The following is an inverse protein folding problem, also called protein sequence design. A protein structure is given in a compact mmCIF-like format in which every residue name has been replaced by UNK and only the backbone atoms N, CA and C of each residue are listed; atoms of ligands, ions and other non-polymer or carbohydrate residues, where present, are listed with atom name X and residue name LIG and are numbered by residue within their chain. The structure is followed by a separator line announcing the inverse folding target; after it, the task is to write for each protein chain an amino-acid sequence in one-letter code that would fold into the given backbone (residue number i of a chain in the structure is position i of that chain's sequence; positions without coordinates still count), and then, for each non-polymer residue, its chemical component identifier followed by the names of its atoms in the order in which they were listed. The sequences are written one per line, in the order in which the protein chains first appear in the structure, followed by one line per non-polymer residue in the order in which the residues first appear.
data_IF_544651910112
#
_entry.id   IF_544651910112
#
_cell.length_a   1.000
_cell.length_b   1.000
_cell.length_c   1.000
_cell.angle_alpha   90.00
_cell.angle_beta   90.00
_cell.angle_gamma   90.00
#
_symmetry.space_group_name_H-M   'P 1'
#
loop_
_entity.id
_entity.type
_entity.pdbx_description
1 polymer ?
#
# COMPACT_ATOMS: atom_id res chain seq x y z
N UNK A 1 0.96 25.23 1.65
CA UNK A 1 0.17 23.61 2.07
C UNK A 1 0.95 22.52 1.20
N UNK A 2 0.82 21.51 2.52
CA UNK A 2 1.87 20.78 1.98
C UNK A 2 1.54 19.70 0.66
N UNK A 3 2.33 18.89 -0.11
CA UNK A 3 2.21 18.60 -1.33
C UNK A 3 1.46 17.06 -0.73
N UNK A 4 0.60 16.26 -1.60
CA UNK A 4 0.52 14.49 -1.00
C UNK A 4 1.07 13.87 -1.70
N UNK A 5 1.79 13.16 -0.72
CA UNK A 5 2.75 12.02 -1.29
C UNK A 5 1.88 10.59 -1.10
N UNK A 6 2.23 9.60 -2.46
CA UNK A 6 1.19 8.49 -2.82
C UNK A 6 2.42 7.36 -2.11
N UNK A 7 2.38 6.53 -1.38
CA UNK A 7 3.48 5.27 -1.14
C UNK A 7 2.31 4.70 -1.61
N UNK A 8 2.98 3.75 -2.10
CA UNK A 8 2.45 2.42 -3.66
C UNK A 8 3.12 0.92 -2.61
N UNK A 9 2.22 0.26 -1.96
CA UNK A 9 2.71 -0.90 -1.74
C UNK A 9 2.03 -2.54 -2.81
N UNK A 10 3.08 -2.59 -3.48
CA UNK A 10 2.60 -4.04 -3.99
C UNK A 10 2.37 -4.95 -2.93
N UNK A 11 1.49 -5.87 -2.99
CA UNK A 11 1.13 -6.89 -2.00
C UNK A 11 0.77 -8.11 -2.18
N UNK A 12 1.36 -9.19 -2.68
CA UNK A 12 0.83 -10.37 -2.84
C UNK A 12 2.12 -11.54 -1.94
N UNK A 13 0.77 -11.96 -1.31
CA UNK A 13 0.92 -13.18 -0.21
C UNK A 13 2.28 -12.64 0.72
N UNK A 14 2.32 -11.26 1.32
CA UNK A 14 2.99 -11.25 2.43
C UNK A 14 2.54 -11.02 3.90
N UNK A 15 1.61 -11.80 4.37
CA UNK A 15 1.08 -11.09 5.45
C UNK A 15 1.89 -11.17 6.47
N UNK A 16 3.16 -12.77 6.83
CA UNK A 16 3.56 -12.29 7.86
C UNK A 16 4.56 -10.86 7.89
N UNK A 17 4.90 -10.07 6.76
CA UNK A 17 5.60 -9.02 6.73
C UNK A 17 4.82 -7.42 6.75
N UNK A 18 3.08 -7.48 6.64
CA UNK A 18 2.43 -7.02 6.22
C UNK A 18 2.03 -5.86 7.48
N UNK A 19 2.19 -6.45 8.22
CA UNK A 19 2.24 -5.93 9.55
C UNK A 19 2.88 -4.34 9.72
N UNK A 20 4.14 -5.23 9.93
CA UNK A 20 5.45 -4.29 9.98
C UNK A 20 5.38 -3.22 9.02
N UNK A 21 5.68 -3.33 7.86
CA UNK A 21 5.84 -2.57 6.69
C UNK A 21 4.87 -1.30 6.71
N UNK A 22 3.24 -1.56 7.21
CA UNK A 22 2.22 -0.92 7.16
C UNK A 22 2.30 0.12 8.58
N UNK A 23 2.52 -0.77 9.58
CA UNK A 23 2.84 0.15 10.52
C UNK A 23 3.96 0.99 10.86
N UNK A 24 4.95 0.80 9.74
CA UNK A 24 5.92 1.25 10.23
C UNK A 24 6.01 2.45 9.19
N UNK A 25 4.87 2.85 8.07
CA UNK A 25 4.54 4.02 7.64
C UNK A 25 3.91 4.88 8.23
N UNK A 26 2.75 4.41 8.21
CA UNK A 26 2.06 5.01 9.08
C UNK A 26 2.86 5.74 10.58
N UNK A 27 4.06 5.50 11.19
CA UNK A 27 4.08 5.86 11.77
C UNK A 27 4.75 7.60 11.78
N UNK A 28 5.39 7.39 10.88
CA UNK A 28 5.92 8.49 10.03
C UNK A 28 5.43 9.51 10.11
N UNK A 29 5.89 11.09 10.62
CA UNK A 29 5.46 11.98 10.89
C UNK A 29 4.99 12.75 9.87
N UNK A 30 4.83 12.43 8.70
CA UNK A 30 4.19 13.19 7.39
C UNK A 30 3.01 12.76 7.59
N UNK A 31 1.90 13.78 7.59
CA UNK A 31 0.37 13.40 7.74
C UNK A 31 -0.01 13.66 5.85
N UNK A 32 0.53 14.23 5.06
CA UNK A 32 -0.25 14.70 3.82
C UNK A 32 0.47 13.53 3.36
N UNK A 33 0.09 12.09 3.34
CA UNK A 33 0.14 10.77 2.61
C UNK A 33 -0.91 10.55 2.57
N UNK A 34 -1.02 9.66 1.01
CA UNK A 34 -2.07 8.36 1.07
C UNK A 34 -0.89 6.78 1.07
N UNK A 35 -1.84 6.16 1.33
CA UNK A 35 -1.06 4.68 1.65
C UNK A 35 -1.38 3.56 0.93
N UNK A 36 -1.21 3.61 -1.07
CA UNK A 36 -1.87 2.91 -1.21
C UNK A 36 -1.45 0.88 -1.18
N UNK A 37 -2.34 0.45 -0.80
CA UNK A 37 -2.39 -0.79 -0.54
C UNK A 37 -2.47 -1.81 -1.77
N UNK A 38 -1.81 -2.15 -3.25
CA UNK A 38 -2.06 -2.96 -4.34
C UNK A 38 -2.00 -4.01 -3.89
N UNK A 39 -3.09 -4.70 -3.65
CA UNK A 39 -3.51 -6.23 -3.39
C UNK A 39 -2.81 -6.93 -4.81
N UNK A 40 -2.39 -7.68 -5.00
CA UNK A 40 -2.21 -8.34 -6.62
C UNK A 40 -2.47 -9.97 -6.40
N UNK A 41 -3.77 -9.95 -6.23
CA UNK A 41 -4.24 -11.73 -6.53
C UNK A 41 -3.68 -11.89 -4.84
N UNK A 42 -3.68 -11.88 -3.59
CA UNK A 42 -3.13 -12.72 -2.47
C UNK A 42 -4.16 -13.12 -2.27
N UNK A 43 -3.87 -14.66 -1.75
CA UNK A 43 -4.22 -15.59 -1.26
C UNK A 43 -4.17 -16.36 0.40
N UNK A 44 -3.25 -15.38 1.39
CA UNK A 44 -2.76 -15.81 2.05
C UNK A 44 -3.69 -14.69 3.36
N UNK A 45 -4.20 -14.33 3.22
CA UNK A 45 -5.46 -13.73 4.02
C UNK A 45 -4.52 -12.27 3.98
N UNK A 46 -3.49 -11.76 3.06
CA UNK A 46 -3.08 -10.20 3.37
C UNK A 46 -4.25 -9.25 2.36
N UNK A 47 -5.25 -10.04 1.96
CA UNK A 47 -6.22 -9.36 1.11
C UNK A 47 -7.10 -8.78 2.16
N UNK A 48 -7.22 -9.51 3.31
CA UNK A 48 -8.04 -9.22 4.29
C UNK A 48 -7.33 -8.38 4.87
N UNK A 49 -6.41 -8.90 4.92
CA UNK A 49 -5.34 -7.17 6.12
C UNK A 49 -5.44 -6.51 5.62
N UNK A 50 -5.74 -5.72 4.57
CA UNK A 50 -5.53 -4.74 3.42
C UNK A 50 -6.91 -4.49 3.94
N UNK A 51 -7.75 -4.49 3.78
CA UNK A 51 -8.76 -3.87 3.96
C UNK A 51 -9.34 -3.54 5.38
N UNK A 52 -8.81 -4.53 6.20
CA UNK A 52 -8.55 -3.88 7.98
C UNK A 52 -7.76 -2.62 8.40
N UNK A 53 -6.80 -2.09 7.07
CA UNK A 53 -5.86 -1.47 7.88
C UNK A 53 -6.45 -0.02 7.16
N UNK A 54 -7.14 -0.07 5.69
CA UNK A 54 -8.24 0.98 5.10
C UNK A 54 -8.93 1.55 5.92
N UNK A 55 -9.98 0.40 7.07
CA UNK A 55 -11.08 0.21 7.53
C UNK A 55 -10.33 0.99 8.90
N UNK A 56 -9.08 1.10 9.63
CA UNK A 56 -9.16 2.04 10.76
C UNK A 56 -8.00 3.73 10.09
N UNK A 57 -8.01 3.25 9.12
CA UNK A 57 -6.73 4.91 9.25
C UNK A 57 -7.31 5.35 7.58
N UNK A 58 -7.67 6.52 7.83
CA UNK A 58 -8.27 7.53 6.27
C UNK A 58 -7.15 7.54 5.33
N UNK A 59 -5.62 7.33 5.89
CA UNK A 59 -4.59 7.88 5.06
C UNK A 59 -4.47 6.34 4.33
N UNK A 60 -5.10 5.18 4.46
CA UNK A 60 -4.89 4.18 3.44
C UNK A 60 -6.13 3.92 2.50
N UNK A 61 -5.64 3.10 1.59
CA UNK A 61 -6.62 3.13 0.25
C UNK A 61 -6.15 1.39 -0.18
N UNK A 62 -7.07 0.95 -1.03
CA UNK A 62 -6.81 -0.35 -1.12
C UNK A 62 -7.08 -0.66 -2.29
N UNK A 63 -5.83 -1.40 -3.30
CA UNK A 63 -6.77 -1.69 -4.20
C UNK A 63 -6.61 -3.48 -4.52
N UNK A 64 -7.30 -3.78 -4.91
CA UNK A 64 -7.76 -5.59 -4.78
C UNK A 64 -7.55 -5.81 -6.52
N UNK A 65 -6.87 -6.69 -7.10
CA UNK A 65 -6.91 -6.68 -8.69
C UNK A 65 -5.70 -8.04 -8.84
N UNK A 66 -6.57 -8.67 -10.54
CA UNK A 66 -6.24 -9.93 -10.30
C UNK A 66 -4.50 -10.35 -10.24
N UNK A 67 -3.60 -11.22 -10.04
CA UNK A 67 -2.54 -11.17 -9.95
C UNK A 67 -2.12 -11.29 -11.29
N UNK A 68 -1.30 -10.59 -11.75
CA UNK A 68 -0.53 -9.83 -13.06
C UNK A 68 0.99 -9.92 -12.63
N UNK A 69 1.50 -9.58 -11.28
CA UNK A 69 2.84 -9.36 -10.99
C UNK A 69 2.95 -7.86 -10.68
N UNK A 70 4.66 -7.91 -10.45
CA UNK A 70 5.19 -6.49 -9.17
C UNK A 70 4.64 -5.46 -10.48
N UNK A 71 5.35 -5.62 -11.74
CA UNK A 71 5.35 -4.39 -12.48
C UNK A 71 3.75 -3.51 -12.79
N UNK A 72 3.18 -4.65 -12.71
CA UNK A 72 1.39 -4.46 -13.09
C UNK A 72 1.12 -4.11 -11.65
N UNK A 73 1.59 -5.12 -10.63
CA UNK A 73 0.56 -3.68 -9.07
C UNK A 73 1.36 -2.84 -8.84
N UNK A 74 2.21 -1.95 -9.35
CA UNK A 74 3.18 -1.22 -9.43
C UNK A 74 2.58 -0.38 -10.62
N UNK A 75 1.78 -0.63 -11.62
CA UNK A 75 1.45 0.72 -12.78
C UNK A 75 0.23 0.78 -12.20
N UNK A 76 -0.74 -0.60 -11.31
CA UNK A 76 -1.99 -0.29 -11.33
C UNK A 76 -2.04 0.46 -9.70
N UNK A 77 -0.94 1.01 -9.13
CA UNK A 77 -0.77 1.52 -8.06
C UNK A 77 -0.79 3.09 -8.20
N UNK A 78 0.46 3.70 -9.73
CA UNK A 78 0.43 4.68 -10.27
C UNK A 78 -0.69 5.07 -10.81
N UNK A 79 -1.06 4.67 -11.45
CA UNK A 79 -2.64 5.02 -12.00
C UNK A 79 -3.65 5.50 -10.92
N UNK A 80 -3.75 5.06 -9.75
CA UNK A 80 -4.77 5.40 -8.57
C UNK A 80 -4.62 6.16 -7.86
N UNK A 81 -2.80 6.66 -7.75
CA UNK A 81 -2.50 7.54 -6.88
C UNK A 81 -3.09 9.02 -7.25
N UNK A 82 -3.08 9.60 -6.03
CA UNK A 82 -3.59 11.26 -6.28
C UNK A 82 -2.40 11.78 -5.77
N UNK A 83 -1.03 11.50 -5.18
CA UNK A 83 -0.23 12.36 -4.74
C UNK A 83 0.80 13.08 -6.11
N UNK A 84 1.56 14.12 -5.44
CA UNK A 84 1.80 14.75 -6.68
C UNK A 84 3.43 13.85 -6.41
N UNK A 85 3.72 13.29 -5.27
CA UNK A 85 5.18 12.77 -5.29
C UNK A 85 4.72 10.99 -5.22
N UNK A 86 5.27 9.99 -5.91
CA UNK A 86 5.25 8.65 -5.51
C UNK A 86 6.63 7.88 -5.02
N UNK A 87 6.25 6.93 -3.78
CA UNK A 87 7.22 6.09 -3.64
C UNK A 87 6.82 4.67 -3.42
N UNK A 88 7.48 3.99 -3.74
CA UNK A 88 7.39 2.46 -3.93
C UNK A 88 7.83 2.04 -2.64
N UNK A 89 7.29 1.15 -1.93
CA UNK A 89 7.99 0.16 -0.95
C UNK A 89 7.36 -1.26 -1.00
N UNK A 90 8.57 -1.94 -1.01
CA UNK A 90 7.37 -3.19 -1.35
C UNK A 90 7.48 -3.75 -0.01
N UNK A 91 6.18 -4.73 0.11
CA UNK A 91 5.34 -5.21 1.01
C UNK A 91 6.23 -5.65 2.25
N UNK A 92 7.34 -6.24 2.13
CA UNK A 92 8.13 -7.44 2.85
C UNK A 92 9.15 -6.53 2.97
N UNK A 93 9.46 -5.11 2.81
CA UNK A 93 10.24 -4.31 3.02
C UNK A 93 10.15 -3.63 4.76
N UNK A 94 11.45 -3.84 5.36
CA UNK A 94 11.07 -2.77 6.76
C UNK A 94 12.04 -1.49 6.40
N UNK A 95 10.78 0.09 6.78
CA UNK A 95 11.19 1.28 6.63
C UNK A 95 11.31 1.57 7.58
#
# INVERSE_FOLDING_TARGET
MDPLVSIIVPVYNVKPYLNRCVNSLLRQSYQNMELLLVDDGSTDGSETLCDEYAAQDARVRVLHKKNGGLSDARNAGVDAAKGEYLSFVDGDDWV
#
